data_IF_595987389780
#
_entry.id   IF_595987389780
#
_cell.length_a   1.000
_cell.length_b   1.000
_cell.length_c   1.000
_cell.angle_alpha   90.00
_cell.angle_beta   90.00
_cell.angle_gamma   90.00
#
_symmetry.space_group_name_H-M   'P 1'
#
loop_
_entity.id
_entity.type
_entity.pdbx_description
1 polymer ?
#
# COMPACT_ATOMS: atom_id res chain seq x y z
N UNK A 1 3.17 -26.73 -3.07
CA UNK A 1 2.99 -25.76 -2.62
C UNK A 1 2.29 -24.55 -2.72
N UNK A 2 1.44 -24.19 -2.37
CA UNK A 2 0.10 -23.02 -2.92
C UNK A 2 0.52 -22.00 -2.91
N UNK A 3 0.12 -20.81 -3.77
CA UNK A 3 0.49 -19.69 -3.51
C UNK A 3 0.57 -19.48 -1.92
N UNK A 4 -0.55 -18.80 -1.05
CA UNK A 4 -0.44 -18.62 0.07
C UNK A 4 0.75 -19.36 1.14
N UNK A 5 1.17 -20.92 1.29
CA UNK A 5 2.10 -21.22 1.56
C UNK A 5 3.26 -20.35 0.93
N UNK A 6 3.82 -20.26 -0.27
CA UNK A 6 4.41 -19.65 -0.42
C UNK A 6 5.02 -18.29 -0.05
N UNK A 7 4.07 -17.94 -0.11
CA UNK A 7 3.96 -16.11 0.46
C UNK A 7 4.56 -16.31 2.70
N UNK A 8 3.07 -16.92 3.04
CA UNK A 8 3.51 -17.12 4.43
C UNK A 8 5.71 -17.61 4.53
N UNK A 9 5.64 -18.81 3.98
CA UNK A 9 7.49 -19.31 3.68
C UNK A 9 8.38 -17.76 3.64
N UNK A 10 7.73 -17.33 2.43
CA UNK A 10 9.01 -15.98 2.14
C UNK A 10 8.92 -14.52 2.89
N UNK A 11 7.34 -14.62 4.32
CA UNK A 11 7.38 -13.63 4.85
C UNK A 11 8.49 -14.50 6.07
N UNK A 12 8.63 -15.44 6.62
CA UNK A 12 8.92 -16.42 7.54
C UNK A 12 10.49 -16.17 7.19
N UNK A 13 11.21 -16.09 5.95
CA UNK A 13 12.91 -16.52 5.82
C UNK A 13 12.58 -17.83 5.36
N UNK A 14 11.92 -18.60 4.87
CA UNK A 14 11.89 -20.51 5.15
C UNK A 14 11.48 -20.85 3.70
N UNK A 15 11.73 -19.78 2.55
CA UNK A 15 11.34 -20.04 0.82
C UNK A 15 12.72 -20.62 0.39
N UNK A 16 12.85 -21.78 0.62
CA UNK A 16 14.40 -22.58 0.33
C UNK A 16 13.88 -23.34 -1.34
N UNK A 17 12.66 -22.93 -1.98
CA UNK A 17 12.45 -23.66 -3.11
C UNK A 17 12.93 -22.29 -4.09
N UNK A 18 12.82 -21.37 -3.48
CA UNK A 18 13.82 -20.10 -4.59
C UNK A 18 12.41 -19.49 -5.65
N UNK A 19 11.66 -19.57 -5.95
CA UNK A 19 10.08 -19.37 -6.33
C UNK A 19 9.79 -17.92 -5.82
N UNK A 20 9.57 -16.91 -6.08
CA UNK A 20 9.61 -15.34 -5.60
C UNK A 20 7.98 -15.48 -5.38
N UNK A 21 6.96 -15.00 -4.99
CA UNK A 21 5.96 -14.94 -4.83
C UNK A 21 5.51 -13.21 -5.58
N UNK A 22 4.69 -13.55 -6.47
CA UNK A 22 3.90 -12.64 -7.37
C UNK A 22 3.02 -11.58 -6.85
N UNK A 23 3.26 -10.08 -6.96
CA UNK A 23 1.98 -9.78 -7.20
C UNK A 23 1.81 -7.80 -8.38
N UNK A 24 1.58 -8.13 -9.43
CA UNK A 24 1.29 -7.24 -10.20
C UNK A 24 0.16 -6.28 -9.45
N UNK A 25 0.71 -4.75 -9.77
CA UNK A 25 -0.12 -3.50 -9.35
C UNK A 25 -0.37 -2.73 -10.78
N UNK A 26 -1.69 -2.57 -11.03
CA UNK A 26 -2.63 -1.84 -11.95
C UNK A 26 -3.23 -1.01 -12.48
N UNK A 27 -3.29 -0.17 -13.00
CA UNK A 27 -4.15 1.22 -12.71
C UNK A 27 -4.97 0.61 -14.10
N UNK A 28 -6.56 0.96 -14.10
CA UNK A 28 -7.17 0.78 -15.54
C UNK A 28 -6.72 1.38 -16.42
N UNK A 29 -5.71 2.42 -16.60
CA UNK A 29 -5.30 2.97 -17.78
C UNK A 29 -4.22 1.54 -18.51
N UNK A 30 -3.70 0.73 -17.82
CA UNK A 30 -3.01 -0.23 -18.39
C UNK A 30 -3.99 -1.49 -18.98
N UNK A 31 -4.74 -1.49 -18.39
CA UNK A 31 -5.76 -2.52 -19.30
C UNK A 31 -6.19 -2.14 -20.45
N UNK A 32 -6.76 -0.92 -20.35
CA UNK A 32 -7.39 -0.24 -21.66
C UNK A 32 -6.18 0.04 -22.48
N UNK A 33 -4.98 0.38 -22.30
CA UNK A 33 -3.65 0.40 -23.72
C UNK A 33 -3.04 -0.53 -23.87
N UNK A 34 -3.21 -1.58 -22.92
CA UNK A 34 -1.96 -2.41 -23.07
C UNK A 34 -2.77 -4.06 -22.78
N UNK A 35 -4.34 -3.76 -23.11
CA UNK A 35 -4.76 -5.24 -21.93
C UNK A 35 -3.75 -6.31 -22.59
N UNK A 36 -4.04 -7.11 -23.89
CA UNK A 36 -3.26 -8.01 -24.16
C UNK A 36 -1.92 -8.20 -23.79
N UNK A 37 -1.01 -7.23 -23.13
CA UNK A 37 0.03 -7.90 -22.47
C UNK A 37 0.03 -7.87 -21.28
N UNK A 38 -1.25 -7.06 -20.52
CA UNK A 38 -1.79 -7.47 -19.18
C UNK A 38 -2.23 -9.45 -19.02
N UNK A 39 -3.03 -9.65 -20.14
CA UNK A 39 -3.53 -10.67 -19.99
C UNK A 39 -2.19 -11.72 -20.21
N UNK A 40 -1.28 -11.61 -20.99
CA UNK A 40 0.39 -12.14 -21.21
C UNK A 40 0.14 -12.37 -19.59
N UNK A 41 1.30 -11.28 -18.79
CA UNK A 41 1.46 -11.22 -17.69
C UNK A 41 0.82 -12.05 -16.72
N UNK A 42 -0.25 -11.62 -16.81
CA UNK A 42 -1.21 -12.63 -15.30
C UNK A 42 -1.34 -13.91 -15.91
N UNK A 43 -1.63 -14.74 -17.33
CA UNK A 43 -1.07 -15.76 -17.60
C UNK A 43 0.44 -16.50 -17.62
N UNK A 44 0.83 -15.97 -17.54
CA UNK A 44 2.24 -16.62 -17.15
C UNK A 44 2.82 -16.42 -15.92
N UNK A 45 2.93 -15.20 -14.89
CA UNK A 45 3.14 -15.02 -14.11
C UNK A 45 1.93 -14.38 -13.07
N UNK A 46 1.01 -15.96 -12.73
CA UNK A 46 -0.29 -15.53 -11.94
C UNK A 46 0.47 -14.76 -10.55
N UNK A 47 -0.21 -13.53 -10.13
CA UNK A 47 -0.37 -13.15 -8.48
C UNK A 47 -0.42 -13.96 -7.44
N UNK A 48 0.94 -14.24 -6.21
CA UNK A 48 0.51 -14.96 -5.71
C UNK A 48 -0.34 -14.47 -4.22
N UNK A 49 -0.32 -13.10 -4.31
CA UNK A 49 -1.45 -12.26 -3.79
C UNK A 49 -2.47 -11.75 -3.88
N UNK A 50 -3.88 -11.29 -3.36
CA UNK A 50 -5.22 -10.68 -4.22
C UNK A 50 -5.09 -9.87 -2.64
N UNK A 51 -6.73 -9.34 -3.06
CA UNK A 51 -7.24 -8.64 -1.99
C UNK A 51 -8.81 -8.97 -2.14
N UNK A 52 -8.90 -9.17 -0.56
CA UNK A 52 -10.18 -9.56 -0.26
C UNK A 52 -11.25 -8.76 -1.15
N UNK A 53 -12.41 -9.18 -1.43
CA UNK A 53 -13.65 -7.87 -1.62
C UNK A 53 -13.91 -7.23 -0.38
N UNK A 54 -14.34 -5.80 -1.03
CA UNK A 54 -15.34 -5.48 0.47
C UNK A 54 -16.60 -4.48 -0.42
N UNK A 55 -17.71 -5.81 -0.13
CA UNK A 55 -18.91 -5.72 -0.13
C UNK A 55 -19.59 -5.01 1.07
N UNK A 56 -20.23 -3.59 0.48
CA UNK A 56 -20.66 -2.71 2.05
C UNK A 56 -22.24 -3.35 1.65
N UNK A 57 -23.22 -3.24 2.93
CA UNK A 57 -24.23 -3.41 2.80
C UNK A 57 -25.17 -1.79 2.98
N UNK A 58 -23.94 -0.81 3.85
CA UNK A 58 -24.81 0.51 3.82
C UNK A 58 -24.21 1.32 2.57
N UNK A 59 -25.08 1.97 2.05
CA UNK A 59 -24.56 2.86 0.80
C UNK A 59 -23.35 4.22 1.65
N UNK A 60 -22.53 3.76 1.21
CA UNK A 60 -21.33 5.55 1.44
C UNK A 60 -22.05 6.64 0.71
N UNK A 61 -21.17 7.45 1.36
CA UNK A 61 -21.26 8.77 0.61
C UNK A 61 -21.06 8.88 -0.76
N UNK A 62 -19.67 8.01 -1.48
CA UNK A 62 -19.03 8.07 -2.26
C UNK A 62 -19.72 8.26 -3.66
N UNK A 63 -19.23 9.37 -4.93
CA UNK A 63 -20.21 9.48 -5.70
C UNK A 63 -18.95 9.44 -6.89
N UNK A 64 -19.48 8.75 -8.29
CA UNK A 64 -18.43 8.91 -9.02
C UNK A 64 -17.86 7.93 -9.28
N UNK A 65 -16.41 8.17 -10.68
CA UNK A 65 -15.73 6.74 -10.77
C UNK A 65 -14.22 7.50 -10.36
N UNK A 66 -13.47 7.49 -9.96
CA UNK A 66 -12.17 7.62 -9.35
C UNK A 66 -11.31 7.69 -10.68
N UNK A 67 -11.65 6.75 -11.46
CA UNK A 67 -10.79 6.74 -12.84
C UNK A 67 -11.21 7.32 -14.40
N UNK A 68 -12.53 7.94 -14.34
CA UNK A 68 -12.75 8.98 -14.86
C UNK A 68 -12.55 10.18 -14.86
N UNK A 69 -12.43 10.63 -16.24
CA UNK A 69 -12.25 12.49 -16.25
C UNK A 69 -13.34 12.95 -16.08
N UNK A 70 -13.34 13.86 -14.40
CA UNK A 70 -14.17 14.82 -13.74
C UNK A 70 -14.43 14.99 -12.55
N UNK A 71 -14.90 15.03 -11.33
CA UNK A 71 -15.18 14.92 -10.57
C UNK A 71 -15.60 13.69 -9.75
N UNK A 72 -14.94 13.26 -8.56
CA UNK A 72 -15.18 12.21 -7.74
C UNK A 72 -15.24 12.52 -6.39
N UNK A 73 -16.53 12.11 -5.47
CA UNK A 73 -16.18 12.39 -4.30
C UNK A 73 -16.26 10.86 -3.48
N UNK A 74 -14.77 11.39 -2.39
CA UNK A 74 -14.82 9.66 -1.70
C UNK A 74 -16.10 9.15 -0.68
N UNK A 75 -15.28 8.22 -0.03
CA UNK A 75 -16.09 7.80 1.62
C UNK A 75 -16.08 9.40 2.69
N UNK A 76 -15.46 9.47 2.41
CA UNK A 76 -14.54 11.08 3.56
C UNK A 76 -15.06 12.16 3.45
N UNK A 77 -15.76 12.30 2.51
CA UNK A 77 -16.95 13.23 1.64
C UNK A 77 -15.43 14.45 0.70
N UNK A 78 -14.30 13.74 0.55
CA UNK A 78 -13.35 14.87 -0.40
C UNK A 78 -13.48 14.60 -1.65
N UNK A 79 -13.57 15.97 -2.14
CA UNK A 79 -13.78 16.11 -3.73
C UNK A 79 -12.63 16.12 -4.48
N UNK A 80 -12.47 15.01 -5.47
CA UNK A 80 -11.48 15.04 -6.20
C UNK A 80 -11.30 15.26 -7.93
N UNK A 81 -10.81 16.00 -8.30
CA UNK A 81 -10.77 16.11 -9.66
C UNK A 81 -9.81 15.72 -10.63
N UNK A 82 -9.76 14.80 -11.49
CA UNK A 82 -9.79 13.73 -12.52
C UNK A 82 -9.23 14.60 -13.78
N UNK A 83 -7.95 14.25 -14.04
CA UNK A 83 -7.76 15.10 -15.74
C UNK A 83 -7.52 14.23 -16.76
N UNK A 84 -7.43 12.80 -15.95
CA UNK A 84 -6.34 12.17 -17.10
C UNK A 84 -7.68 10.68 -16.59
N UNK A 85 -8.09 10.03 -17.49
CA UNK A 85 -8.91 8.56 -17.54
C UNK A 85 -7.99 7.71 -16.92
N UNK A 86 -8.13 6.95 -16.37
CA UNK A 86 -7.52 5.34 -16.12
C UNK A 86 -6.45 5.31 -14.81
N UNK A 87 -6.25 6.42 -14.57
CA UNK A 87 -5.58 6.99 -13.15
C UNK A 87 -6.63 7.81 -12.24
N UNK A 88 -5.92 7.63 -10.72
CA UNK A 88 -6.82 8.25 -9.42
C UNK A 88 -6.66 10.17 -9.79
N UNK A 89 -7.54 10.91 -9.73
CA UNK A 89 -7.52 12.26 -9.28
C UNK A 89 -6.66 13.08 -8.20
N UNK A 90 -6.79 14.41 -7.98
CA UNK A 90 -6.54 14.92 -7.01
C UNK A 90 -7.12 16.08 -5.91
N UNK A 91 -7.37 15.67 -4.71
CA UNK A 91 -7.84 16.41 -3.94
C UNK A 91 -8.00 18.37 -4.42
N UNK A 92 -9.26 18.38 -4.37
CA UNK A 92 -9.02 20.52 -5.11
C UNK A 92 -9.66 21.25 -3.93
N UNK A 93 -10.40 20.89 -2.96
CA UNK A 93 -11.18 21.52 -1.87
C UNK A 93 -10.76 20.60 -0.56
N UNK A 94 -10.70 21.05 0.40
CA UNK A 94 -10.29 20.94 1.61
C UNK A 94 -12.06 20.84 2.02
N UNK A 95 -12.06 19.57 3.36
CA UNK A 95 -13.51 19.96 4.03
C UNK A 95 -13.31 20.78 5.37
N UNK A 96 -11.50 21.42 5.96
CA UNK A 96 -11.15 21.81 6.98
C UNK A 96 -10.77 22.84 6.48
N UNK A 97 -11.06 24.24 6.84
CA UNK A 97 -10.87 25.60 6.47
C UNK A 97 -10.39 26.32 8.04
N UNK A 98 -10.74 25.76 8.75
CA UNK A 98 -10.49 26.66 10.27
C UNK A 98 -8.89 26.51 10.59
N UNK A 99 -8.62 27.41 10.96
CA UNK A 99 -7.19 27.18 12.06
C UNK A 99 -7.31 26.18 12.89
N UNK A 100 -8.45 26.48 13.42
CA UNK A 100 -8.58 25.81 15.08
C UNK A 100 -9.33 24.66 14.41
N UNK A 101 -9.62 24.21 13.72
CA UNK A 101 -10.97 23.15 13.04
C UNK A 101 -11.94 22.56 13.99
N UNK A 102 -12.13 24.17 13.69
CA UNK A 102 -13.84 24.52 14.66
C UNK A 102 -14.99 23.79 13.43
N UNK A 103 -14.45 23.82 11.97
CA UNK A 103 -15.27 23.03 11.17
C UNK A 103 -14.94 21.45 11.27
N UNK A 104 -14.25 20.67 11.67
CA UNK A 104 -13.58 19.75 11.66
C UNK A 104 -15.29 18.52 12.35
N UNK A 105 -16.08 18.75 12.72
CA UNK A 105 -16.67 17.87 13.06
C UNK A 105 -17.88 17.74 11.78
N UNK A 106 -17.93 18.81 10.79
CA UNK A 106 -18.30 18.40 9.08
C UNK A 106 -18.05 17.14 8.43
N UNK A 107 -16.47 16.68 8.83
CA UNK A 107 -16.16 15.68 7.92
C UNK A 107 -16.69 14.73 8.16
N UNK A 108 -17.00 13.35 7.47
CA UNK A 108 -17.53 12.94 7.39
C UNK A 108 -16.39 11.39 7.85
N UNK A 109 -16.28 10.71 8.85
CA UNK A 109 -15.87 9.22 8.92
C UNK A 109 -16.39 8.24 8.51
N UNK A 110 -16.39 7.53 8.02
CA UNK A 110 -16.61 6.44 7.16
C UNK A 110 -17.30 5.13 7.45
N UNK A 111 -18.02 4.94 8.76
CA UNK A 111 -18.23 4.24 9.50
C UNK A 111 -19.09 3.38 8.70
N UNK A 112 -19.42 3.36 7.57
CA UNK A 112 -20.23 2.78 6.55
C UNK A 112 -18.83 1.34 6.38
N UNK A 113 -17.76 1.54 6.44
CA UNK A 113 -16.90 0.87 6.08
C UNK A 113 -16.97 -0.79 7.11
N UNK A 114 -17.64 -0.16 8.33
CA UNK A 114 -17.71 -1.14 9.18
C UNK A 114 -18.89 -2.06 8.79
N UNK A 115 -19.92 -2.02 7.84
CA UNK A 115 -20.71 -3.00 7.17
C UNK A 115 -20.74 -3.82 6.18
N UNK A 116 -19.26 -4.16 6.19
CA UNK A 116 -18.89 -4.50 4.85
C UNK A 116 -19.40 -5.98 5.01
N UNK A 117 -19.94 -7.60 4.21
CA UNK A 117 -20.34 -8.53 3.87
C UNK A 117 -18.90 -9.70 4.87
N UNK A 118 -19.03 -9.66 5.98
CA UNK A 118 -17.56 -10.68 6.91
C UNK A 118 -18.24 -12.52 5.88
N UNK A 119 -18.88 -12.61 5.29
CA UNK A 119 -19.26 -14.09 5.20
C UNK A 119 -19.26 -13.97 3.86
N UNK A 120 -18.77 -13.15 3.37
CA UNK A 120 -18.52 -12.85 1.42
C UNK A 120 -17.15 -13.02 1.45
N UNK A 121 -16.35 -12.04 2.40
CA UNK A 121 -14.87 -11.89 2.37
C UNK A 121 -14.39 -13.77 2.96
N UNK A 122 -15.08 -14.54 3.78
CA UNK A 122 -15.05 -15.77 4.30
C UNK A 122 -14.84 -16.51 3.58
N UNK A 123 -16.22 -16.43 2.83
CA UNK A 123 -16.24 -17.35 1.37
C UNK A 123 -15.02 -17.00 0.24
N UNK A 124 -14.83 -16.03 0.06
CA UNK A 124 -13.65 -15.58 -0.93
C UNK A 124 -12.29 -16.18 -0.54
N UNK A 125 -11.67 -16.23 0.58
CA UNK A 125 -10.61 -16.45 1.27
C UNK A 125 -10.82 -18.13 1.30
N UNK A 126 -12.14 -19.15 1.47
CA UNK A 126 -12.02 -20.56 1.56
C UNK A 126 -11.86 -21.37 -0.05
N UNK A 127 -12.46 -20.34 -1.14
CA UNK A 127 -12.43 -20.31 -2.27
C UNK A 127 -11.23 -20.12 -3.23
N UNK A 128 -10.07 -19.80 -2.69
CA UNK A 128 -8.63 -19.40 -3.01
C UNK A 128 -7.67 -20.13 -2.35
N UNK A 129 -6.57 -20.45 -3.20
CA UNK A 129 -5.20 -20.75 -3.06
C UNK A 129 -3.85 -19.86 -2.62
N UNK A 130 -4.67 -18.41 -2.91
CA UNK A 130 -3.57 -17.30 -2.76
C UNK A 130 -3.61 -16.70 -1.83
N UNK A 131 -2.74 -15.81 -1.06
CA UNK A 131 -2.34 -14.88 0.00
C UNK A 131 -3.37 -14.00 0.37
N UNK A 132 -4.11 -13.78 1.02
CA UNK A 132 -5.52 -12.71 1.13
C UNK A 132 -5.24 -11.38 2.10
N UNK A 133 -5.02 -10.39 1.18
CA UNK A 133 -4.97 -8.83 1.96
C UNK A 133 -6.15 -8.74 2.61
N UNK A 134 -6.62 -7.89 3.45
CA UNK A 134 -7.91 -7.10 3.80
C UNK A 134 -8.22 -6.27 2.42
N UNK A 135 -9.70 -5.82 2.88
CA UNK A 135 -10.18 -5.38 1.49
C UNK A 135 -10.12 -3.49 1.93
N UNK A 136 -9.34 -3.36 3.06
CA UNK A 136 -9.96 -1.66 3.33
C UNK A 136 -7.89 -1.46 3.52
N UNK A 137 -8.27 -0.51 3.13
CA UNK A 137 -7.09 0.56 3.25
C UNK A 137 -6.93 1.67 3.81
N UNK A 138 -6.83 1.91 5.09
CA UNK A 138 -6.23 2.43 6.42
C UNK A 138 -5.48 3.86 6.11
N UNK A 139 -5.28 4.97 6.27
CA UNK A 139 -4.18 5.58 5.86
C UNK A 139 -4.51 7.40 6.21
N UNK A 140 -4.23 7.13 7.71
CA UNK A 140 -4.56 8.35 8.52
C UNK A 140 -3.80 9.77 8.24
N UNK A 141 -2.65 9.44 7.45
CA UNK A 141 -1.75 10.85 7.07
C UNK A 141 -2.08 11.61 5.77
N UNK A 142 -2.21 10.77 4.86
CA UNK A 142 -2.99 10.82 3.97
C UNK A 142 -3.99 11.11 3.63
N UNK A 143 -5.17 10.43 4.71
CA UNK A 143 -6.50 11.09 4.48
C UNK A 143 -6.49 12.50 5.54
N UNK A 144 -5.52 12.56 5.73
CA UNK A 144 -5.37 14.23 6.94
C UNK A 144 -5.03 15.59 5.92
N UNK A 145 -4.24 14.95 4.52
CA UNK A 145 -3.79 15.50 3.77
C UNK A 145 -5.53 16.12 2.51
N UNK A 146 -6.12 14.92 2.80
CA UNK A 146 -7.31 15.07 2.19
C UNK A 146 -8.12 16.10 2.60
N UNK A 147 -8.82 16.02 3.48
CA UNK A 147 -9.57 16.87 4.18
C UNK A 147 -8.87 17.99 4.85
N UNK A 148 -7.70 18.60 4.86
CA UNK A 148 -6.95 19.69 5.60
C UNK A 148 -6.34 20.21 3.72
N UNK A 149 -5.66 19.51 2.78
CA UNK A 149 -4.51 19.95 2.27
C UNK A 149 -3.10 20.15 3.02
N UNK A 150 -2.13 19.47 2.25
CA UNK A 150 -0.86 18.89 2.76
C UNK A 150 -0.15 20.31 2.84
N UNK A 151 -0.21 21.70 3.07
CA UNK A 151 0.67 22.70 3.08
C UNK A 151 0.10 23.19 4.82
N UNK A 152 -1.46 23.31 4.91
CA UNK A 152 -2.37 23.65 5.66
C UNK A 152 -1.66 22.55 7.29
N UNK A 153 -1.58 21.50 6.54
CA UNK A 153 -1.68 20.21 7.62
C UNK A 153 -0.19 20.26 8.03
N UNK A 154 0.81 20.55 7.46
CA UNK A 154 2.00 20.71 7.51
C UNK A 154 2.50 21.69 8.87
N UNK A 155 1.87 22.90 8.43
CA UNK A 155 1.77 23.59 9.47
C UNK A 155 0.88 23.16 11.01
N UNK A 156 -0.11 22.81 10.71
CA UNK A 156 -1.02 22.46 11.71
C UNK A 156 -0.41 21.19 12.66
N UNK A 157 0.84 20.58 11.94
CA UNK A 157 1.71 19.74 12.45
C UNK A 157 2.78 19.82 13.38
N UNK A 158 3.13 21.08 13.29
CA UNK A 158 3.80 21.85 14.14
C UNK A 158 3.83 22.50 15.27
N UNK A 159 2.09 23.06 15.54
CA UNK A 159 1.72 22.93 16.95
C UNK A 159 0.24 22.78 16.90
N UNK A 160 -0.33 21.62 16.82
CA UNK A 160 -1.37 20.76 16.53
C UNK A 160 -3.04 21.70 17.36
N UNK A 161 -3.24 22.16 16.52
CA UNK A 161 -4.80 22.58 17.22
C UNK A 161 -5.48 21.64 18.03
N UNK A 162 -6.14 22.10 19.12
CA UNK A 162 -6.80 20.73 20.51
C UNK A 162 -8.00 19.91 19.42
N UNK A 163 -8.56 21.15 18.41
CA UNK A 163 -9.35 20.06 17.96
C UNK A 163 -9.07 18.97 16.75
N UNK A 164 -8.00 19.76 15.96
CA UNK A 164 -7.10 18.47 15.56
C UNK A 164 -6.96 16.98 16.47
N UNK A 165 -6.17 16.99 17.27
CA UNK A 165 -5.75 16.22 18.07
C UNK A 165 -6.96 15.35 18.34
N UNK A 166 -8.31 16.71 18.53
CA UNK A 166 -9.81 15.20 18.95
C UNK A 166 -9.60 14.44 17.98
N UNK A 167 -10.13 15.08 16.39
CA UNK A 167 -10.23 14.85 15.39
C UNK A 167 -9.78 13.35 15.06
N UNK A 168 -7.90 13.71 14.86
CA UNK A 168 -7.31 12.41 15.22
C UNK A 168 -7.62 11.10 16.04
N UNK A 169 -7.61 11.49 17.13
CA UNK A 169 -8.33 10.80 17.82
C UNK A 169 -9.72 9.91 17.21
N UNK A 170 -10.15 10.44 16.80
CA UNK A 170 -11.91 9.73 16.26
C UNK A 170 -11.10 8.73 14.92
N UNK A 171 -10.64 9.57 13.99
CA UNK A 171 -10.30 8.66 13.08
C UNK A 171 -9.39 7.53 13.49
N UNK A 172 -8.46 7.81 14.27
CA UNK A 172 -7.60 6.63 14.48
C UNK A 172 -8.32 5.54 15.51
N UNK A 173 -9.46 5.62 15.99
CA UNK A 173 -10.23 4.76 17.00
C UNK A 173 -11.18 4.13 16.15
N UNK A 174 -11.77 4.78 14.78
CA UNK A 174 -12.55 4.18 13.73
C UNK A 174 -11.72 3.03 12.64
N UNK A 175 -10.19 3.38 12.26
CA UNK A 175 -9.49 2.99 11.69
C UNK A 175 -8.90 1.39 12.94
N UNK A 176 -8.77 1.76 14.03
CA UNK A 176 -8.45 0.68 14.88
C UNK A 176 -9.83 -0.45 15.12
N UNK A 177 -11.36 0.16 15.04
CA UNK A 177 -12.16 -0.83 14.74
C UNK A 177 -12.32 -1.36 13.60
N UNK A 178 -12.01 -1.16 12.44
CA UNK A 178 -12.10 -1.45 11.17
C UNK A 178 -11.35 -2.51 11.18
N UNK A 179 -9.68 -2.06 11.13
CA UNK A 179 -9.05 -3.25 11.02
C UNK A 179 -8.99 -4.71 12.08
N UNK A 180 -9.66 -3.96 13.46
CA UNK A 180 -10.06 -4.85 14.20
C UNK A 180 -11.42 -5.99 13.38
N UNK A 181 -12.23 -5.35 12.98
CA UNK A 181 -13.02 -5.81 11.74
C UNK A 181 -12.94 -7.22 11.02
N UNK A 182 -12.00 -6.29 10.29
CA UNK A 182 -11.11 -7.57 9.00
C UNK A 182 -10.43 -8.05 9.96
N UNK A 183 -9.86 -7.90 11.07
CA UNK A 183 -8.73 -9.18 11.73
C UNK A 183 -9.66 -10.52 11.96
N UNK A 184 -10.71 -10.10 12.04
CA UNK A 184 -11.79 -11.35 12.61
C UNK A 184 -11.81 -12.24 11.47
N UNK A 185 -11.86 -11.90 10.06
CA UNK A 185 -11.94 -12.77 9.26
C UNK A 185 -11.14 -13.63 8.77
N UNK A 186 -10.92 -14.25 7.62
CA UNK A 186 -10.35 -15.67 7.29
C UNK A 186 -9.36 -15.31 6.22
N UNK A 187 -8.80 -14.04 6.16
CA UNK A 187 -7.58 -13.16 5.53
C UNK A 187 -6.25 -13.30 5.73
N UNK A 188 -5.48 -13.34 5.11
CA UNK A 188 -4.15 -14.03 5.87
C UNK A 188 -3.34 -12.72 6.40
N UNK A 189 -3.73 -11.28 5.83
CA UNK A 189 -2.64 -10.11 6.17
C UNK A 189 -3.82 -8.74 6.45
N UNK A 190 -3.57 -8.46 7.32
CA UNK A 190 -3.96 -7.00 7.05
C UNK A 190 -3.50 -5.87 6.17
N UNK A 191 -3.32 -4.81 5.70
CA UNK A 191 -3.21 -3.69 4.79
C UNK A 191 -3.24 -2.51 5.47
N UNK A 192 -2.80 -1.30 5.09
CA UNK A 192 -2.82 -0.54 5.23
C UNK A 192 -1.74 0.74 4.82
N UNK A 193 -1.73 1.81 4.48
CA UNK A 193 -0.75 2.66 4.07
C UNK A 193 -0.38 4.21 4.33
N UNK A 194 -0.10 4.96 3.57
CA UNK A 194 0.27 6.67 3.82
C UNK A 194 1.81 6.60 3.43
N UNK A 195 1.24 7.55 1.67
CA UNK A 195 2.60 8.11 1.60
C UNK A 195 3.88 9.35 2.60
N UNK A 196 4.72 8.87 2.90
CA UNK A 196 5.54 9.65 4.00
C UNK A 196 6.80 10.16 2.97
N UNK A 197 7.20 9.68 2.06
CA UNK A 197 8.57 10.03 1.49
C UNK A 197 8.47 11.06 0.20
N UNK A 198 9.56 12.07 0.18
CA UNK A 198 9.58 13.07 -0.99
C UNK A 198 10.89 12.08 -1.83
N UNK A 199 11.69 12.46 -3.03
CA UNK A 199 12.40 11.87 -3.43
C UNK A 199 13.85 11.47 -2.31
N UNK A 200 14.22 12.81 -1.12
CA UNK A 200 15.28 12.75 -0.70
C UNK A 200 15.23 12.64 0.95
N UNK A 201 14.20 12.93 1.52
CA UNK A 201 13.51 12.16 2.55
C UNK A 201 11.92 12.25 3.18
N UNK A 202 11.85 12.07 4.35
CA UNK A 202 10.30 11.84 4.42
C UNK A 202 9.91 13.67 4.57
N UNK A 203 8.32 13.41 4.57
CA UNK A 203 7.57 15.31 3.73
C UNK A 203 7.50 15.63 5.28
N UNK A 204 7.18 14.64 6.34
CA UNK A 204 7.51 15.76 7.93
C UNK A 204 9.11 15.34 8.87
N UNK A 205 8.56 16.31 9.28
CA UNK A 205 10.30 15.63 10.81
C UNK A 205 9.60 14.44 11.22
N UNK A 206 11.00 13.55 11.27
CA UNK A 206 10.86 11.94 11.57
C UNK A 206 10.48 11.68 13.01
N UNK A 207 10.80 13.00 14.02
CA UNK A 207 10.08 13.44 15.15
C UNK A 207 8.90 13.36 15.01
N UNK A 208 8.53 14.19 14.69
CA UNK A 208 6.66 14.31 14.57
C UNK A 208 5.96 13.28 14.08
N UNK A 209 6.82 12.26 13.45
CA UNK A 209 6.54 10.80 12.85
C UNK A 209 6.12 9.67 13.72
N UNK A 210 7.19 9.87 14.64
CA UNK A 210 7.44 8.82 15.74
C UNK A 210 6.51 9.24 17.15
N UNK A 211 6.27 10.11 16.96
CA UNK A 211 5.31 11.10 18.58
C UNK A 211 3.59 10.55 17.81
N UNK A 212 3.42 10.61 16.31
CA UNK A 212 2.11 11.11 16.32
C UNK A 212 1.76 9.78 15.57
N UNK A 213 2.06 9.30 15.14
CA UNK A 213 1.73 8.50 13.84
C UNK A 213 2.22 7.37 13.53
N UNK A 214 3.71 6.79 14.09
CA UNK A 214 3.75 5.69 14.64
C UNK A 214 3.07 5.00 15.90
N UNK A 215 2.70 5.87 16.70
CA UNK A 215 1.13 5.01 18.12
C UNK A 215 0.17 4.16 17.12
N UNK A 216 0.15 4.90 15.85
CA UNK A 216 -1.54 4.33 14.96
C UNK A 216 -1.16 2.81 14.27
N UNK A 217 0.52 3.43 13.67
CA UNK A 217 0.69 1.63 12.97
C UNK A 217 1.13 0.62 13.86
N UNK A 218 1.75 0.80 15.13
CA UNK A 218 1.76 0.38 16.60
C UNK A 218 0.62 -0.41 17.11
N UNK A 219 -0.83 0.22 16.52
CA UNK A 219 -1.88 -0.27 17.52
C UNK A 219 -2.02 -1.47 16.06
N UNK A 220 -2.23 -0.61 15.05
CA UNK A 220 -2.82 -1.71 13.45
C UNK A 220 -2.10 -2.93 13.77
N UNK A 221 -0.62 -2.72 13.48
CA UNK A 221 -0.04 -4.06 14.23
C UNK A 221 -0.08 -4.77 15.13
N UNK A 222 -0.41 -4.14 16.28
CA UNK A 222 -0.89 -4.85 17.35
C UNK A 222 -2.21 -6.01 17.36
N UNK A 223 -3.02 -5.09 16.71
CA UNK A 223 -4.81 -5.76 16.57
C UNK A 223 -4.24 -7.37 15.58
N UNK A 224 -3.45 -6.76 14.35
CA UNK A 224 -3.05 -8.25 13.26
C UNK A 224 -2.44 -9.08 14.01
N UNK A 225 -1.77 -8.85 14.83
CA UNK A 225 -0.40 -10.34 15.64
C UNK A 225 -1.52 -10.48 16.54
N UNK A 226 -2.64 -10.03 17.41
CA UNK A 226 -3.83 -10.34 18.24
C UNK A 226 -4.39 -11.37 17.56
N UNK A 227 -4.60 -10.99 16.06
CA UNK A 227 -5.56 -12.24 15.53
C UNK A 227 -4.82 -13.50 14.83
N UNK A 228 -3.51 -13.51 14.64
CA UNK A 228 -2.77 -14.44 14.13
C UNK A 228 -2.80 -13.94 12.43
N UNK A 229 -2.62 -12.94 12.00
CA UNK A 229 -2.57 -11.95 11.07
C UNK A 229 -1.42 -11.78 10.36
N UNK A 230 -0.77 -11.27 9.44
CA UNK A 230 0.18 -10.77 8.69
C UNK A 230 -0.21 -9.59 8.59
N UNK A 231 1.09 -8.38 8.38
CA UNK A 231 1.07 -7.01 7.92
C UNK A 231 1.59 -6.52 6.67
N UNK A 232 0.71 -5.78 6.15
CA UNK A 232 1.43 -5.18 4.54
C UNK A 232 1.15 -3.89 4.76
N UNK A 233 2.54 -2.53 4.89
CA UNK A 233 2.15 -1.53 4.45
C UNK A 233 2.88 -1.12 3.34
N UNK A 234 1.94 -0.01 2.58
CA UNK A 234 2.63 0.98 1.46
C UNK A 234 2.96 1.83 1.98
N UNK A 235 4.03 2.82 1.19
CA UNK A 235 4.46 4.19 0.84
C UNK A 235 5.18 4.22 0.06
N UNK A 236 5.17 5.41 -0.65
CA UNK A 236 5.61 6.19 -2.03
C UNK A 236 6.69 7.01 -1.23
N UNK A 237 8.08 7.15 -1.49
CA UNK A 237 9.09 8.11 -1.86
C UNK A 237 10.43 7.30 -0.60
N UNK A 238 11.15 7.95 -0.33
CA UNK A 238 12.33 7.99 0.53
C UNK A 238 11.50 7.71 1.94
N UNK A 239 11.73 6.45 2.58
CA UNK A 239 10.98 5.83 3.85
C UNK A 239 12.28 5.41 4.53
N UNK A 240 13.58 6.04 4.38
CA UNK A 240 14.61 5.35 4.82
C UNK A 240 14.71 5.74 6.45
N UNK A 241 13.89 6.61 6.86
CA UNK A 241 13.87 6.92 8.41
C UNK A 241 13.16 6.65 9.15
N UNK A 242 12.18 5.77 8.62
CA UNK A 242 10.96 4.80 9.45
C UNK A 242 11.06 3.50 9.05
N UNK A 243 12.10 2.74 8.47
CA UNK A 243 12.29 1.13 8.19
C UNK A 243 12.80 0.68 9.59
N UNK A 244 13.41 1.17 10.52
CA UNK A 244 13.72 0.55 11.51
C UNK A 244 12.55 0.67 12.27
N UNK A 245 12.11 1.24 12.59
CA UNK A 245 10.48 2.06 13.52
C UNK A 245 9.64 0.53 12.90
N UNK A 246 9.25 0.37 11.77
CA UNK A 246 8.89 -0.38 11.39
C UNK A 246 9.04 -2.29 11.07
N UNK A 247 9.97 -2.08 11.07
CA UNK A 247 10.90 -3.52 11.50
C UNK A 247 10.62 -3.73 12.95
N UNK A 248 10.89 -2.43 14.03
CA UNK A 248 10.89 -2.95 15.36
C UNK A 248 9.06 -2.70 16.35
N UNK A 249 8.38 -2.43 15.18
CA UNK A 249 7.12 -3.10 15.68
C UNK A 249 6.37 -3.94 14.85
N UNK A 250 7.29 -4.99 14.12
CA UNK A 250 7.01 -6.10 13.34
C UNK A 250 6.21 -6.02 12.12
N UNK A 251 6.48 -5.02 11.20
CA UNK A 251 5.89 -5.24 10.03
C UNK A 251 6.39 -6.70 9.12
N UNK A 252 5.09 -6.95 8.68
CA UNK A 252 5.97 -8.29 8.07
C UNK A 252 6.22 -8.21 6.52
N UNK A 253 5.76 -7.00 5.74
CA UNK A 253 5.80 -6.58 4.38
C UNK A 253 5.89 -4.62 4.15
N UNK A 254 6.73 -4.54 3.44
CA UNK A 254 6.79 -3.02 3.32
C UNK A 254 6.79 -3.15 1.62
N UNK A 255 5.87 -2.31 1.26
CA UNK A 255 6.17 -1.93 -0.18
C UNK A 255 6.68 -0.53 -0.28
N UNK A 256 7.57 -0.31 -1.10
CA UNK A 256 8.39 1.09 -0.68
C UNK A 256 8.98 1.38 -1.90
N UNK A 257 9.65 2.35 -1.76
CA UNK A 257 10.54 2.83 -3.64
C UNK A 257 11.83 2.76 -3.06
N UNK A 258 12.24 1.00 -3.03
CA UNK A 258 13.83 0.75 -2.75
C UNK A 258 15.11 1.21 -3.77
N UNK A 259 14.56 1.57 -4.81
CA UNK A 259 15.73 2.28 -5.86
C UNK A 259 15.92 3.90 -5.63
N UNK A 260 14.57 4.51 -4.99
CA UNK A 260 14.60 5.81 -4.31
C UNK A 260 15.32 5.97 -3.03
N UNK A 261 15.29 4.74 -2.47
CA UNK A 261 16.04 4.85 -0.95
C UNK A 261 17.41 4.39 -1.19
N UNK A 262 17.81 3.59 -2.09
CA UNK A 262 18.90 3.29 -2.43
C UNK A 262 19.13 1.64 -1.83
N UNK A 263 19.48 0.43 -2.89
CA UNK A 263 19.22 -0.84 -2.25
C UNK A 263 20.78 -1.08 -1.10
N UNK A 264 21.57 -0.47 -1.23
CA UNK A 264 22.34 -0.52 -0.17
C UNK A 264 22.03 -0.25 1.06
N UNK A 265 21.85 0.88 1.10
CA UNK A 265 20.93 1.52 2.72
C UNK A 265 20.00 -0.17 2.77
N UNK A 266 19.21 -0.61 2.08
CA UNK A 266 18.31 -1.13 2.83
C UNK A 266 18.30 -2.70 3.07
N UNK A 267 19.99 -3.29 2.45
CA UNK A 267 20.64 -4.22 2.70
C UNK A 267 20.69 -4.56 4.36
N UNK A 268 21.15 -3.76 5.13
CA UNK A 268 20.87 -3.74 6.23
C UNK A 268 20.01 -4.63 7.31
N UNK A 269 18.39 -4.29 6.56
CA UNK A 269 17.45 -5.04 6.71
C UNK A 269 16.92 -6.59 5.85
N UNK A 270 18.13 -6.97 5.08
CA UNK A 270 17.66 -8.45 4.81
C UNK A 270 17.54 -9.34 5.93
N UNK A 271 16.34 -10.05 5.23
CA UNK A 271 15.95 -11.15 6.60
C UNK A 271 15.28 -10.87 7.81
N UNK A 272 15.04 -9.39 7.99
CA UNK A 272 14.28 -8.87 9.47
C UNK A 272 12.88 -8.43 8.78
N UNK A 273 12.18 -8.29 7.36
CA UNK A 273 11.11 -7.42 6.82
C UNK A 273 11.37 -7.99 5.28
N UNK A 274 10.33 -7.88 4.64
CA UNK A 274 9.96 -8.68 3.27
C UNK A 274 9.76 -6.97 2.63
N UNK A 275 11.12 -7.24 1.56
CA UNK A 275 10.89 -5.94 0.58
C UNK A 275 9.80 -6.35 -0.60
N UNK A 276 8.31 -5.97 -0.49
CA UNK A 276 7.32 -5.94 -1.31
C UNK A 276 7.31 -4.88 -2.77
N UNK A 277 8.43 -5.17 -3.09
CA UNK A 277 8.48 -4.63 -4.41
C UNK A 277 9.39 -3.33 -4.06
N UNK A 278 9.59 -2.19 -4.62
CA UNK A 278 9.21 -2.22 -6.33
C UNK A 278 10.03 -2.12 -7.16
N UNK A 279 9.90 -2.58 -8.12
CA UNK A 279 10.93 -1.67 -9.54
C UNK A 279 10.40 -0.65 -9.74
N UNK A 280 11.60 -0.01 -9.74
CA UNK A 280 11.21 1.72 -10.47
C UNK A 280 10.42 2.37 -11.36
N UNK A 281 9.18 2.94 -11.12
CA UNK A 281 8.30 2.95 -11.58
C UNK A 281 8.09 4.43 -12.51
N UNK A 282 9.97 5.57 -11.61
CA UNK A 282 9.96 6.77 -12.07
C UNK A 282 11.15 6.83 -13.49
N UNK A 283 11.99 5.83 -13.60
CA UNK A 283 12.90 5.80 -14.25
C UNK A 283 13.12 4.53 -15.18
N UNK A 284 13.09 3.47 -14.43
CA UNK A 284 13.41 1.98 -14.74
C UNK A 284 12.26 1.68 -16.24
N UNK A 285 10.80 1.40 -15.24
CA UNK A 285 9.67 0.73 -15.91
C UNK A 285 9.31 1.56 -17.61
N UNK A 286 9.48 3.15 -17.31
CA UNK A 286 9.34 4.57 -18.64
C UNK A 286 10.42 4.16 -19.27
N UNK A 287 11.91 4.30 -19.14
CA UNK A 287 12.99 4.67 -19.80
C UNK A 287 13.52 3.48 -19.91
N UNK A 288 14.07 2.76 -19.10
CA UNK A 288 15.25 1.55 -19.11
C UNK A 288 14.77 0.26 -20.24
N UNK A 289 16.04 0.00 -21.07
CA UNK A 289 15.93 -1.27 -21.54
C UNK A 289 15.30 -3.01 -20.63
N UNK A 290 14.86 -3.32 -21.21
CA UNK A 290 14.62 -4.83 -21.01
C UNK A 290 15.83 -5.17 -20.18
N UNK A 291 17.18 -5.13 -20.58
CA UNK A 291 18.57 -5.26 -20.04
C UNK A 291 18.87 -4.44 -18.88
N UNK A 292 18.30 -3.43 -18.98
CA UNK A 292 18.47 -2.69 -17.29
C UNK A 292 17.31 -3.38 -16.51
N UNK A 293 16.46 -3.34 -16.90
CA UNK A 293 14.86 -3.69 -15.89
C UNK A 293 15.51 -5.57 -15.31
N UNK A 294 16.32 -6.51 -16.20
CA UNK A 294 17.16 -7.55 -15.67
C UNK A 294 18.19 -7.80 -14.79
N UNK A 295 19.26 -6.50 -15.16
CA UNK A 295 19.59 -5.90 -14.00
C UNK A 295 19.53 -5.57 -12.97
N UNK A 296 18.25 -4.67 -12.63
CA UNK A 296 17.71 -4.22 -11.80
C UNK A 296 17.01 -5.53 -10.70
N UNK A 297 16.07 -6.41 -11.51
CA UNK A 297 15.72 -7.51 -10.57
C UNK A 297 17.00 -8.65 -9.88
N UNK A 298 17.87 -8.48 -10.45
CA UNK A 298 18.98 -9.63 -10.37
C UNK A 298 19.84 -9.20 -9.46
N UNK A 299 19.81 -7.91 -8.87
CA UNK A 299 20.64 -6.77 -7.90
C UNK A 299 19.55 -7.29 -7.02
N UNK A 300 18.31 -6.50 -6.90
CA UNK A 300 17.09 -6.82 -5.52
C UNK A 300 16.90 -8.42 -5.47
N UNK A 301 17.33 -9.31 -5.84
CA UNK A 301 17.65 -10.73 -5.66
C UNK A 301 18.92 -10.77 -4.93
N UNK A 302 19.78 -10.73 -5.42
CA UNK A 302 21.30 -11.06 -4.64
C UNK A 302 21.53 -10.48 -3.31
N UNK A 303 20.70 -8.93 -3.49
CA UNK A 303 20.53 -7.98 -2.46
C UNK A 303 20.16 -8.09 -1.05
N UNK A 304 18.80 -8.40 -1.41
CA UNK A 304 17.88 -8.50 -0.86
C UNK A 304 17.06 -9.84 -0.31
N UNK A 305 17.00 -10.94 -1.38
CA UNK A 305 16.52 -12.05 -0.90
C UNK A 305 17.06 -13.27 0.60
N UNK A 306 16.72 -13.37 1.39
CA UNK A 306 17.22 -14.70 2.24
C UNK A 306 16.02 -15.45 2.59
N UNK A 307 16.08 -16.48 1.66
CA UNK A 307 15.76 -17.30 1.96
C UNK A 307 14.21 -16.75 1.76
N UNK A 308 13.84 -16.32 0.63
CA UNK A 308 12.41 -14.94 1.63
C UNK A 308 12.79 -13.52 1.53
N UNK A 309 12.01 -12.48 1.96
CA UNK A 309 12.27 -11.42 2.32
C UNK A 309 12.12 -10.55 1.10
N UNK A 310 11.23 -11.13 -0.13
CA UNK A 310 11.34 -10.11 -1.65
C UNK A 310 9.92 -10.53 -1.78
N UNK A 311 8.92 -9.77 -2.43
CA UNK A 311 8.06 -10.03 -3.27
C UNK A 311 8.26 -9.31 -4.59
N UNK A 312 8.23 -10.26 -6.03
CA UNK A 312 8.29 -9.68 -6.99
C UNK A 312 6.90 -8.92 -7.43
N UNK A 313 7.13 -7.74 -7.32
CA UNK A 313 6.32 -6.62 -7.60
C UNK A 313 6.40 -4.88 -8.65
N UNK A 314 5.61 -4.71 -8.94
CA UNK A 314 5.86 -3.87 -10.25
C UNK A 314 4.55 -3.17 -10.25
N UNK A 315 4.32 -1.56 -10.51
CA UNK A 315 3.43 -1.07 -11.03
C UNK A 315 2.84 -1.05 -12.79
N UNK A 316 1.96 -1.69 -12.93
CA UNK A 316 2.11 -1.26 -14.56
C UNK A 316 0.97 0.16 -14.92
N UNK A 317 1.61 1.11 -15.08
CA UNK A 317 0.75 1.92 -14.71
C UNK A 317 1.07 3.44 -16.18
N UNK A 318 0.39 4.44 -16.32
CA UNK A 318 1.35 5.46 -17.05
C UNK A 318 2.60 5.22 -17.65
N UNK A 319 3.23 5.56 -18.90
CA UNK A 319 4.32 5.86 -19.10
C UNK A 319 5.25 4.39 -19.17
N UNK A 320 4.88 3.57 -17.91
CA UNK A 320 5.51 1.97 -18.31
C UNK A 320 5.85 1.72 -19.52
N UNK A 321 6.51 0.98 -20.15
CA UNK A 321 7.04 0.23 -21.04
C UNK A 321 6.52 -1.31 -21.22
N UNK A 322 5.34 -1.83 -22.14
CA UNK A 322 4.63 -3.06 -21.46
C UNK A 322 6.13 -4.48 -21.66
N UNK A 323 6.83 -4.18 -22.28
CA UNK A 323 7.88 -4.89 -22.52
C UNK A 323 8.74 -5.24 -21.05
N UNK A 324 8.86 -4.35 -20.28
CA UNK A 324 9.85 -3.62 -19.51
C UNK A 324 8.97 -4.61 -18.45
N UNK A 325 7.43 -4.21 -18.16
CA UNK A 325 6.87 -5.00 -16.93
C UNK A 325 6.72 -6.54 -16.95
N UNK A 326 6.36 -6.69 -18.53
CA UNK A 326 6.53 -8.29 -18.79
C UNK A 326 8.33 -8.65 -18.05
N UNK A 327 9.51 -7.83 -18.32
CA UNK A 327 10.61 -8.64 -18.42
C UNK A 327 10.70 -8.34 -16.76
N UNK A 328 10.31 -7.80 -15.89
CA UNK A 328 10.48 -7.78 -14.39
C UNK A 328 9.97 -9.41 -13.94
N UNK A 329 8.60 -9.42 -14.25
CA UNK A 329 8.21 -11.31 -13.86
C UNK A 329 8.41 -11.59 -14.47
N UNK A 330 8.97 -12.29 -15.70
CA UNK A 330 10.16 -12.85 -16.15
C UNK A 330 11.16 -12.82 -15.50
N UNK A 331 12.10 -12.22 -15.38
CA UNK A 331 13.45 -12.16 -14.81
C UNK A 331 13.55 -12.68 -13.71
N UNK A 332 12.25 -12.31 -12.51
CA UNK A 332 11.83 -12.83 -11.06
C UNK A 332 11.39 -14.38 -11.30
N UNK A 333 11.35 -14.56 -12.19
CA UNK A 333 10.95 -16.56 -12.70
C UNK A 333 12.22 -16.99 -12.83
N UNK A 334 13.16 -16.50 -13.98
CA UNK A 334 14.68 -16.76 -14.40
C UNK A 334 15.50 -17.05 -13.10
N UNK A 335 15.16 -16.25 -12.25
CA UNK A 335 16.36 -16.07 -10.73
C UNK A 335 16.15 -17.24 -10.02
N UNK A 336 17.08 -18.22 -10.15
CA UNK A 336 17.03 -19.01 -8.79
C UNK A 336 18.68 -19.48 -8.56
N UNK A 337 18.74 -20.03 -7.04
CA UNK A 337 19.77 -20.27 -6.58
C UNK A 337 20.29 -21.19 -7.15
#
# INVERSE_FOLDING_TARGET
MTSRELVYKTLEFRNTDGRVPRQMWLLPWAETNYGPMVDKIHKEFEDDIVTAPCILHTKTIAKGDPYKIGEYTDEWGCRFNNIHEGIIGEVKEPLIQDEDWEDADNVHIPVEWLDFDVDAVNEFCRNTDKFVLSGCCPRPFEQLQFIRTTEELYMDLMDPPANMKSFMQKMHSFYCELVEKWAKTDIDALFFMDDWGSQNSLLINPKLWDEIFRPMYRDYISIAKKYGKKTFMHSDGNTRDIYPKMIELGLDAFNSQIFCIGIDELEKYKGKITFWGEIDRQHLLPDGSTEDIANAVKMVYDRLWADGGCIAQCEFGPGAKPENAYTVFKTWSDVKK
#
